data_IF_323576357371
#
_entry.id   IF_323576357371
#
_cell.length_a   1.000
_cell.length_b   1.000
_cell.length_c   1.000
_cell.angle_alpha   90.00
_cell.angle_beta   90.00
_cell.angle_gamma   90.00
#
_symmetry.space_group_name_H-M   'P 1'
#
loop_
_entity.id
_entity.type
_entity.pdbx_description
1 polymer ?
#
# COMPACT_ATOMS: atom_id res chain seq x y z
N UNK A 1 -1.32 -18.82 -2.57
CA UNK A 1 -1.32 -17.53 -3.55
C UNK A 1 -0.56 -17.33 -4.93
N UNK A 2 0.94 -16.91 -4.64
CA UNK A 2 1.64 -16.35 -5.87
C UNK A 2 1.42 -17.51 -6.74
N UNK A 3 1.22 -18.62 -6.69
CA UNK A 3 1.27 -19.99 -7.88
C UNK A 3 0.24 -20.19 -8.41
N UNK A 4 -0.87 -19.57 -7.76
CA UNK A 4 -2.53 -19.25 -8.10
C UNK A 4 -3.07 -18.29 -9.32
N UNK A 5 -2.00 -17.07 -8.83
CA UNK A 5 -1.88 -16.10 -9.27
C UNK A 5 -1.47 -15.89 -10.47
N UNK A 6 0.29 -16.88 -10.71
CA UNK A 6 1.23 -16.49 -11.68
C UNK A 6 0.24 -17.56 -12.91
N UNK A 7 -0.39 -18.69 -12.36
CA UNK A 7 -1.00 -19.15 -13.51
C UNK A 7 -2.12 -19.06 -13.73
N UNK A 8 -2.80 -17.98 -13.47
CA UNK A 8 -4.38 -17.43 -13.50
C UNK A 8 -5.40 -18.61 -13.45
N UNK A 9 -4.86 -19.29 -12.41
CA UNK A 9 -5.95 -20.61 -12.29
C UNK A 9 -7.05 -19.66 -11.26
N UNK A 10 -8.32 -20.89 -12.01
CA UNK A 10 -9.67 -20.49 -11.81
C UNK A 10 -10.19 -21.12 -10.66
N UNK A 11 -10.69 -20.81 -9.89
CA UNK A 11 -11.49 -21.25 -8.30
C UNK A 11 -11.81 -22.28 -8.39
N UNK A 12 -12.32 -22.82 -9.54
CA UNK A 12 -12.58 -24.62 -9.97
C UNK A 12 -11.52 -25.48 -10.28
N UNK A 13 -9.97 -24.56 -10.61
CA UNK A 13 -8.55 -25.31 -11.19
C UNK A 13 -8.19 -25.48 -9.31
N UNK A 14 -8.31 -24.37 -8.86
CA UNK A 14 -7.86 -24.55 -7.28
C UNK A 14 -8.56 -25.34 -6.91
N UNK A 15 -9.85 -25.96 -6.36
CA UNK A 15 -10.29 -26.96 -6.11
C UNK A 15 -10.37 -28.07 -6.17
N UNK A 16 -9.91 -28.34 -7.00
CA UNK A 16 -9.49 -29.58 -8.22
C UNK A 16 -8.15 -29.96 -8.05
N UNK A 17 -6.86 -29.02 -7.73
CA UNK A 17 -5.77 -29.02 -7.15
C UNK A 17 -5.69 -29.47 -5.61
N UNK A 18 -6.65 -28.31 -5.50
CA UNK A 18 -6.50 -28.73 -3.43
C UNK A 18 -7.35 -30.19 -2.75
N UNK A 19 -8.45 -30.73 -3.79
CA UNK A 19 -8.77 -32.03 -3.74
C UNK A 19 -7.82 -33.65 -4.19
N UNK A 20 -7.32 -32.94 -5.35
CA UNK A 20 -5.78 -33.70 -5.78
C UNK A 20 -5.04 -33.94 -4.45
N UNK A 21 -4.49 -32.90 -3.93
CA UNK A 21 -3.11 -32.61 -2.67
C UNK A 21 -4.02 -33.45 -1.83
N UNK A 22 -5.38 -33.42 -1.38
CA UNK A 22 -5.73 -34.09 -0.51
C UNK A 22 -5.95 -35.56 -0.36
N UNK A 23 -5.82 -35.82 -1.77
CA UNK A 23 -6.30 -37.74 -1.58
C UNK A 23 -4.83 -38.06 -2.05
N UNK A 24 -4.12 -37.43 -1.88
CA UNK A 24 -2.13 -37.97 -2.07
C UNK A 24 -1.69 -37.99 -0.59
N UNK A 25 -1.57 -36.68 0.16
CA UNK A 25 -1.53 -35.99 1.43
C UNK A 25 -2.43 -35.42 2.26
N UNK A 26 -3.24 -36.64 3.09
CA UNK A 26 -4.85 -35.62 3.54
C UNK A 26 -4.45 -35.09 5.14
N UNK A 27 -4.86 -33.79 4.80
CA UNK A 27 -4.67 -33.00 5.82
C UNK A 27 -3.04 -32.06 6.03
N UNK A 28 -2.57 -31.92 4.93
CA UNK A 28 -1.12 -31.30 4.89
C UNK A 28 -1.81 -29.79 3.22
N UNK A 29 -2.99 -29.69 3.39
CA UNK A 29 -3.30 -28.55 2.84
C UNK A 29 -5.16 -28.82 2.80
N UNK A 30 -5.43 -27.38 2.97
CA UNK A 30 -7.21 -27.24 3.13
C UNK A 30 -7.52 -28.01 1.88
N UNK A 31 -9.03 -28.79 2.65
CA UNK A 31 -9.66 -29.65 1.52
C UNK A 31 -10.43 -28.53 0.69
N UNK A 32 -10.80 -27.15 0.75
CA UNK A 32 -11.65 -26.12 0.15
C UNK A 32 -10.79 -25.16 -0.36
N UNK A 33 -11.10 -24.28 -1.38
CA UNK A 33 -11.05 -23.32 -1.87
C UNK A 33 -11.40 -22.28 -0.97
N UNK A 34 -12.24 -22.08 0.13
CA UNK A 34 -13.06 -21.50 1.18
C UNK A 34 -12.04 -21.27 2.06
N UNK A 35 -11.49 -22.73 2.75
CA UNK A 35 -10.55 -22.86 3.61
C UNK A 35 -8.98 -22.13 3.07
N UNK A 36 -8.70 -22.39 2.07
CA UNK A 36 -7.17 -22.05 1.35
C UNK A 36 -7.35 -20.47 1.33
N UNK A 37 -8.31 -19.99 1.18
CA UNK A 37 -8.30 -18.42 1.26
C UNK A 37 -8.62 -17.99 2.66
N UNK A 38 -9.09 -18.90 3.48
CA UNK A 38 -9.55 -18.35 4.93
C UNK A 38 -8.09 -18.81 6.01
N UNK A 39 -7.36 -19.83 5.26
CA UNK A 39 -5.89 -20.10 5.70
C UNK A 39 -4.73 -19.31 5.53
N UNK A 40 -5.14 -18.84 4.18
CA UNK A 40 -3.49 -18.34 3.40
C UNK A 40 -4.22 -17.12 2.27
N UNK A 41 -5.51 -16.86 2.29
CA UNK A 41 -5.92 -15.29 1.50
C UNK A 41 -6.10 -14.26 2.37
N UNK A 42 -5.04 -14.17 3.97
CA UNK A 42 -4.85 -13.40 4.43
C UNK A 42 -3.40 -12.86 4.37
N UNK A 43 -3.17 -11.92 2.94
CA UNK A 43 -1.92 -11.41 2.51
C UNK A 43 -2.10 -9.65 3.46
N UNK A 44 -1.11 -9.45 4.06
CA UNK A 44 -0.76 -7.96 4.78
C UNK A 44 -1.85 -7.23 5.87
N UNK A 45 -1.51 -7.18 6.59
CA UNK A 45 -2.93 -6.14 7.56
C UNK A 45 -3.04 -4.85 6.44
N UNK A 46 -4.31 -5.39 6.16
CA UNK A 46 -5.35 -4.12 5.63
C UNK A 46 -6.50 -4.00 6.26
N UNK A 47 -6.91 -2.51 6.45
CA UNK A 47 -7.93 -2.18 6.80
C UNK A 47 -8.94 -1.48 5.49
N UNK A 48 -10.15 -1.79 5.68
CA UNK A 48 -11.35 -1.30 4.76
C UNK A 48 -11.25 0.24 5.64
N UNK A 49 -11.46 1.16 4.51
CA UNK A 49 -11.55 2.50 4.56
C UNK A 49 -12.99 3.24 3.27
N UNK A 50 -14.28 3.74 4.11
CA UNK A 50 -15.60 3.83 3.64
C UNK A 50 -15.13 5.41 2.94
N UNK A 51 -16.51 5.62 2.23
CA UNK A 51 -16.97 6.70 1.57
C UNK A 51 -18.14 6.36 1.30
N UNK A 52 -19.07 7.75 1.29
CA UNK A 52 -20.41 7.55 1.63
C UNK A 52 -20.65 7.45 -0.09
N UNK A 53 -21.54 6.28 -0.39
CA UNK A 53 -22.27 6.01 -1.73
C UNK A 53 -22.81 7.21 -2.54
N UNK A 54 -23.51 8.33 -1.60
CA UNK A 54 -24.02 9.05 -2.53
C UNK A 54 -23.11 10.66 -2.72
N UNK A 55 -22.49 11.22 -1.72
CA UNK A 55 -21.33 11.94 -2.35
C UNK A 55 -20.05 11.97 -1.78
N UNK A 56 -19.02 10.77 -1.99
CA UNK A 56 -18.60 10.09 -1.69
C UNK A 56 -17.30 10.58 -0.92
N UNK A 57 -18.12 11.53 -0.04
CA UNK A 57 -17.34 11.87 1.03
C UNK A 57 -16.67 10.63 1.97
N UNK A 58 -15.26 10.78 2.28
CA UNK A 58 -14.68 9.61 3.35
C UNK A 58 -15.26 9.66 4.74
N UNK A 59 -15.52 8.60 5.19
CA UNK A 59 -16.22 8.34 6.17
C UNK A 59 -15.19 8.06 7.16
N UNK A 60 -14.19 7.01 7.03
CA UNK A 60 -13.30 6.12 7.74
C UNK A 60 -13.81 5.20 7.91
N UNK A 61 -11.97 4.67 8.89
CA UNK A 61 -12.73 2.77 9.02
C UNK A 61 -13.39 2.57 9.83
N UNK A 62 -13.85 0.97 10.04
CA UNK A 62 -15.40 0.63 10.32
C UNK A 62 -14.89 0.99 12.06
N UNK A 63 -13.90 1.01 12.81
CA UNK A 63 -13.96 1.17 14.25
C UNK A 63 -14.01 2.67 14.81
N UNK A 64 -14.13 3.73 13.83
CA UNK A 64 -14.36 5.30 13.97
C UNK A 64 -15.56 5.59 12.91
N UNK A 65 -16.40 4.60 12.41
CA UNK A 65 -17.31 4.96 11.47
C UNK A 65 -18.31 5.67 11.71
N UNK A 66 -19.26 6.85 11.61
CA UNK A 66 -20.05 7.75 11.88
C UNK A 66 -21.55 6.79 11.49
N UNK A 67 -22.86 6.75 12.35
CA UNK A 67 -24.07 6.20 11.89
C UNK A 67 -24.49 7.17 10.31
N UNK A 68 -23.99 8.28 10.25
CA UNK A 68 -24.53 8.84 9.06
C UNK A 68 -23.22 9.83 8.24
N UNK A 69 -23.74 10.23 6.84
CA UNK A 69 -22.55 10.71 6.51
C UNK A 69 -22.41 12.29 6.78
N UNK A 70 -21.51 12.76 7.21
CA UNK A 70 -21.29 14.43 7.69
C UNK A 70 -21.42 15.25 6.21
N UNK A 71 -21.51 14.97 5.62
CA UNK A 71 -21.68 15.99 4.21
C UNK A 71 -23.26 15.76 3.90
N UNK A 72 -23.78 14.62 3.79
CA UNK A 72 -24.98 14.61 3.15
C UNK A 72 -26.32 14.13 3.95
N UNK A 73 -25.65 13.60 5.04
CA UNK A 73 -26.79 12.95 6.23
C UNK A 73 -27.31 11.38 5.58
N UNK A 74 -26.52 10.81 4.38
CA UNK A 74 -26.92 9.72 3.89
C UNK A 74 -26.41 8.37 5.09
N UNK A 75 -27.34 7.60 5.53
CA UNK A 75 -27.50 6.63 6.47
C UNK A 75 -26.39 5.62 6.08
N UNK A 76 -24.91 5.29 6.82
CA UNK A 76 -23.41 4.86 6.20
C UNK A 76 -23.89 2.97 7.46
N UNK A 77 -24.07 2.39 6.44
CA UNK A 77 -24.18 0.53 6.86
C UNK A 77 -23.03 -0.03 6.08
N UNK A 78 -22.08 -0.60 7.00
CA UNK A 78 -21.05 -1.40 6.76
C UNK A 78 -21.16 -2.49 5.99
N UNK A 79 -22.01 -3.39 5.69
CA UNK A 79 -22.31 -4.49 5.24
C UNK A 79 -22.65 -4.03 3.81
N UNK A 80 -23.53 -2.66 3.95
CA UNK A 80 -24.10 -2.60 2.86
C UNK A 80 -22.91 -1.79 1.94
N UNK A 81 -22.31 -0.58 2.58
CA UNK A 81 -20.79 -0.62 1.69
C UNK A 81 -19.86 -1.81 1.69
N UNK A 82 -19.27 -2.63 1.79
CA UNK A 82 -18.65 -3.42 1.80
C UNK A 82 -19.51 -4.65 0.17
N UNK A 83 -20.93 -4.78 0.33
CA UNK A 83 -21.29 -5.14 -0.76
C UNK A 83 -21.40 -4.43 -2.14
N UNK A 84 -21.60 -3.27 -2.04
CA UNK A 84 -21.14 -1.82 -2.93
C UNK A 84 -20.00 -1.92 -3.75
N UNK A 85 -19.31 -2.10 -2.56
CA UNK A 85 -18.28 -1.97 -3.06
C UNK A 85 -17.60 -0.42 -2.20
N UNK A 86 -18.35 0.03 -1.83
CA UNK A 86 -17.92 1.98 -1.21
C UNK A 86 -16.98 1.87 -0.32
N UNK A 87 -15.63 1.29 -1.07
CA UNK A 87 -14.55 1.40 0.35
C UNK A 87 -13.31 1.12 -0.42
N UNK A 88 -12.20 1.78 -0.09
CA UNK A 88 -10.32 1.04 -0.62
C UNK A 88 -9.78 0.70 0.49
N UNK A 89 -8.75 0.07 0.10
CA UNK A 89 -8.14 -0.81 1.41
C UNK A 89 -7.19 0.16 1.83
N UNK A 90 -6.57 0.13 2.91
CA UNK A 90 -5.57 0.84 3.57
C UNK A 90 -4.46 0.02 4.32
N UNK A 91 -3.24 -0.24 3.52
CA UNK A 91 -2.25 -0.96 4.14
C UNK A 91 -0.85 -0.24 4.88
N UNK A 92 -0.47 -0.44 5.99
CA UNK A 92 0.31 0.52 6.83
C UNK A 92 1.51 0.81 6.16
N UNK A 93 1.51 1.95 5.82
CA UNK A 93 2.68 2.75 5.04
C UNK A 93 4.22 2.19 5.68
N UNK A 94 4.25 2.73 6.79
CA UNK A 94 5.20 2.13 7.97
C UNK A 94 5.28 0.96 8.10
N UNK A 95 4.79 -0.08 7.99
CA UNK A 95 4.92 -1.14 8.29
C UNK A 95 5.40 -2.03 6.68
N UNK A 96 5.46 -1.43 5.77
CA UNK A 96 5.92 -1.62 4.35
C UNK A 96 7.39 -1.14 4.28
N UNK A 97 7.33 0.24 4.80
CA UNK A 97 8.60 0.71 4.69
C UNK A 97 10.01 -0.42 5.95
N UNK A 98 9.31 -0.42 7.14
CA UNK A 98 9.87 -0.97 7.92
C UNK A 98 10.66 -2.69 6.94
N UNK A 99 9.79 -3.27 6.49
CA UNK A 99 9.77 -4.72 5.82
C UNK A 99 10.62 -4.53 4.58
N UNK A 100 10.94 -2.61 3.95
CA UNK A 100 11.94 -2.76 3.40
C UNK A 100 13.18 -2.66 3.59
N UNK A 101 13.26 -1.75 4.76
CA UNK A 101 14.49 -1.40 5.76
C UNK A 101 15.62 -2.48 6.15
N UNK A 102 14.70 -3.63 6.44
CA UNK A 102 15.15 -4.91 7.17
C UNK A 102 15.71 -6.01 6.51
N UNK A 103 15.54 -5.89 4.78
CA UNK A 103 16.06 -6.39 3.94
C UNK A 103 17.43 -6.61 4.33
N UNK A 104 18.64 -7.34 4.16
CA UNK A 104 19.73 -7.46 4.49
C UNK A 104 20.63 -6.80 3.40
N UNK A 105 19.97 -6.96 2.05
CA UNK A 105 20.80 -5.93 1.01
C UNK A 105 20.48 -4.95 0.86
N UNK A 106 19.40 -4.27 1.85
CA UNK A 106 18.95 -2.99 1.52
C UNK A 106 19.97 -2.21 2.46
N UNK A 107 20.77 -1.05 1.64
CA UNK A 107 21.27 0.09 2.61
C UNK A 107 20.65 1.60 1.83
N UNK A 108 20.41 2.29 2.58
CA UNK A 108 20.42 3.67 2.20
C UNK A 108 21.72 4.38 1.56
N UNK A 109 21.69 4.99 0.20
CA UNK A 109 22.62 5.78 -0.18
C UNK A 109 22.30 6.72 -0.40
N UNK A 110 22.60 8.16 0.24
CA UNK A 110 22.81 9.02 0.50
C UNK A 110 23.75 9.47 -0.84
N UNK A 111 23.35 10.19 -1.59
CA UNK A 111 24.65 10.26 -2.56
C UNK A 111 24.93 11.50 -2.36
N UNK A 112 26.05 12.08 -2.53
CA UNK A 112 26.74 13.07 -2.54
C UNK A 112 26.79 13.62 -4.43
N UNK A 113 26.24 15.33 -4.51
CA UNK A 113 25.35 15.31 -5.97
C UNK A 113 27.15 15.83 -6.31
N UNK A 114 27.03 15.13 -8.11
CA UNK A 114 28.20 16.11 -8.51
C UNK A 114 28.16 16.89 -9.53
N UNK A 115 28.62 18.08 -9.45
CA UNK A 115 28.00 19.16 -10.51
C UNK A 115 28.28 18.68 -11.92
N UNK A 116 27.04 19.06 -12.63
CA UNK A 116 26.49 18.82 -13.88
C UNK A 116 26.14 17.52 -14.15
N UNK A 117 25.93 16.99 -13.13
CA UNK A 117 25.35 15.21 -13.32
C UNK A 117 24.34 14.98 -12.70
N UNK A 118 23.31 14.74 -13.67
CA UNK A 118 21.80 14.48 -13.19
C UNK A 118 22.06 12.91 -13.05
N UNK A 119 22.30 12.15 -12.14
CA UNK A 119 22.52 10.66 -11.88
C UNK A 119 21.35 10.14 -11.53
N UNK A 120 20.04 10.70 -10.90
CA UNK A 120 19.26 10.29 -9.59
C UNK A 120 18.26 11.42 -9.57
N UNK A 121 17.14 11.34 -8.50
CA UNK A 121 16.45 12.41 -8.24
C UNK A 121 17.02 12.91 -7.52
N UNK A 122 18.09 12.49 -6.32
CA UNK A 122 18.88 13.08 -5.19
C UNK A 122 19.77 14.03 -5.68
N UNK A 123 20.59 13.87 -6.83
CA UNK A 123 20.94 15.29 -7.61
C UNK A 123 20.15 16.22 -8.09
N UNK A 124 18.81 16.53 -7.68
CA UNK A 124 17.49 17.33 -8.04
C UNK A 124 17.88 18.56 -7.10
N UNK A 125 18.00 19.78 -8.17
CA UNK A 125 18.36 20.85 -7.13
C UNK A 125 17.68 21.01 -5.37
N UNK A 126 15.80 20.89 -6.46
CA UNK A 126 15.27 20.76 -4.92
C UNK A 126 15.47 19.74 -3.82
N UNK A 127 15.78 18.57 -4.17
CA UNK A 127 16.66 17.61 -2.92
C UNK A 127 17.47 17.99 -2.16
N UNK A 128 18.49 18.64 -3.32
CA UNK A 128 19.98 19.28 -2.30
C UNK A 128 19.49 20.22 -1.97
N UNK A 129 18.60 21.31 -1.66
CA UNK A 129 18.18 22.40 -1.22
C UNK A 129 17.68 22.03 -0.13
N UNK A 130 16.76 20.74 -0.06
CA UNK A 130 15.72 20.00 1.39
C UNK A 130 17.42 19.56 2.06
N UNK A 131 18.51 19.28 1.38
CA UNK A 131 19.39 18.73 2.98
C UNK A 131 20.50 19.62 3.38
N UNK A 132 21.12 20.54 1.75
CA UNK A 132 21.88 21.57 2.20
C UNK A 132 21.37 23.10 3.57
N UNK A 133 19.43 23.21 3.12
CA UNK A 133 18.76 23.69 4.82
C UNK A 133 18.37 23.01 6.23
N UNK A 134 19.07 22.06 5.93
CA UNK A 134 18.72 21.36 7.00
C UNK A 134 17.43 21.05 7.32
N UNK A 135 16.58 21.02 5.79
CA UNK A 135 15.36 20.42 6.40
C UNK A 135 14.96 19.23 5.95
N UNK A 136 16.11 18.33 6.10
CA UNK A 136 16.33 16.94 6.02
C UNK A 136 17.47 16.24 6.67
N UNK A 137 17.28 15.80 7.93
CA UNK A 137 18.23 15.17 8.54
C UNK A 137 19.21 13.87 7.55
N UNK A 138 20.31 13.60 8.73
CA UNK A 138 20.65 12.40 7.73
C UNK A 138 20.02 10.96 7.98
N UNK A 139 19.28 10.40 8.94
CA UNK A 139 18.17 9.49 9.14
C UNK A 139 17.02 10.03 8.55
N UNK A 140 16.58 10.84 7.93
CA UNK A 140 15.21 11.31 7.43
C UNK A 140 15.23 10.45 5.97
N UNK A 141 14.23 9.94 5.70
CA UNK A 141 14.02 9.47 4.67
C UNK A 141 12.78 10.45 3.98
N UNK A 142 13.14 10.03 2.52
CA UNK A 142 12.19 11.05 1.38
C UNK A 142 11.34 10.03 0.47
N UNK A 143 9.76 9.74 0.21
CA UNK A 143 9.03 9.18 -0.58
C UNK A 143 8.50 9.77 -1.62
N UNK A 144 8.86 9.34 -2.92
CA UNK A 144 8.26 9.35 -4.60
C UNK A 144 6.99 8.70 -4.28
N UNK A 145 6.25 9.49 -4.79
CA UNK A 145 4.57 8.54 -4.71
C UNK A 145 3.73 9.17 -5.84
N UNK A 146 3.18 8.28 -6.76
CA UNK A 146 2.04 8.72 -7.69
C UNK A 146 0.96 7.75 -7.52
N UNK A 147 -0.41 7.93 -8.12
CA UNK A 147 -1.65 7.64 -8.02
C UNK A 147 -2.01 7.04 -9.90
N UNK A 148 -2.03 6.06 -10.13
CA UNK A 148 -2.51 6.29 -11.59
C UNK A 148 -3.83 4.99 -11.84
N UNK A 149 -4.92 5.20 -13.12
CA UNK A 149 -5.47 4.55 -12.79
C UNK A 149 -5.17 2.98 -13.51
N UNK A 150 -5.40 1.83 -13.22
CA UNK A 150 -5.01 0.53 -14.34
C UNK A 150 -6.47 0.20 -14.65
N UNK A 151 -7.01 0.15 -15.72
CA UNK A 151 -7.97 -0.70 -16.41
C UNK A 151 -7.77 -2.49 -15.93
N UNK A 152 -8.42 -3.06 -15.07
CA UNK A 152 -8.41 -4.22 -14.50
C UNK A 152 -8.89 -5.40 -15.93
N UNK A 153 -10.16 -5.19 -16.87
CA UNK A 153 -10.59 -5.60 -17.91
C UNK A 153 -11.20 -4.74 -18.73
N UNK A 154 -10.70 -5.18 -20.31
CA UNK A 154 -10.78 -4.58 -21.81
C UNK A 154 -12.40 -4.32 -21.84
N UNK A 155 -12.83 -5.01 -21.63
CA UNK A 155 -14.36 -5.32 -21.66
C UNK A 155 -15.42 -5.08 -20.70
N UNK A 156 -15.14 -4.54 -19.61
CA UNK A 156 -15.70 -3.35 -18.20
C UNK A 156 -15.15 -2.52 -17.59
N UNK A 157 -15.38 -1.03 -17.64
CA UNK A 157 -14.88 0.50 -16.59
C UNK A 157 -14.47 0.08 -15.48
N UNK A 158 -14.01 -1.03 -14.83
CA UNK A 158 -13.17 -1.94 -13.57
C UNK A 158 -11.77 -0.93 -13.65
N UNK A 159 -11.15 -0.51 -12.95
CA UNK A 159 -10.48 0.32 -12.15
C UNK A 159 -9.71 0.35 -11.03
N UNK A 160 -8.08 -0.18 -10.88
CA UNK A 160 -7.28 -0.08 -9.60
C UNK A 160 -6.51 1.10 -9.68
N UNK A 161 -6.80 1.86 -8.59
CA UNK A 161 -6.07 2.83 -8.60
C UNK A 161 -5.25 2.58 -6.81
N UNK A 162 -4.21 2.32 -7.54
CA UNK A 162 -3.09 2.15 -5.91
C UNK A 162 -2.19 3.43 -6.17
N UNK A 163 -1.86 3.58 -4.54
CA UNK A 163 -1.01 4.80 -4.33
C UNK A 163 0.32 4.12 -4.31
N UNK A 164 1.06 4.57 -5.06
CA UNK A 164 2.57 3.54 -4.87
C UNK A 164 3.57 4.83 -4.23
N UNK A 165 4.39 4.20 -3.70
CA UNK A 165 5.70 4.89 -2.53
C UNK A 165 6.48 3.95 -2.79
N UNK A 166 7.59 4.78 -3.29
CA UNK A 166 9.20 4.51 -3.19
C UNK A 166 9.98 5.62 -2.26
N UNK A 167 11.04 4.67 -1.30
CA UNK A 167 12.06 5.58 -0.87
C UNK A 167 13.48 6.26 -1.92
N UNK A 168 13.48 7.29 -2.06
CA UNK A 168 14.22 8.23 -2.47
C UNK A 168 16.07 7.58 -2.20
N UNK A 169 16.23 7.28 -1.23
CA UNK A 169 17.36 6.89 -0.37
C UNK A 169 17.98 5.40 -0.90
N UNK A 170 17.06 4.60 -1.49
CA UNK A 170 17.12 3.70 -2.11
C UNK A 170 18.10 3.62 -3.76
N UNK A 171 19.21 3.04 -4.16
CA UNK A 171 19.63 2.85 -5.83
C UNK A 171 18.22 2.37 -6.74
N UNK A 172 18.17 3.42 -8.03
CA UNK A 172 16.90 2.95 -8.69
C UNK A 172 16.93 1.73 -9.03
N UNK A 173 17.91 0.80 -8.99
CA UNK A 173 17.26 -0.76 -9.33
C UNK A 173 16.67 -1.45 -7.93
N UNK A 174 17.24 -1.04 -7.12
CA UNK A 174 16.69 -1.42 -5.36
C UNK A 174 15.44 -0.77 -4.98
N UNK A 175 14.86 -0.07 -5.76
CA UNK A 175 13.26 0.96 -5.65
C UNK A 175 12.27 0.37 -7.03
N UNK A 176 12.72 -0.42 -8.10
CA UNK A 176 11.93 -0.65 -8.89
C UNK A 176 11.17 -2.07 -8.11
N UNK A 177 12.12 -2.72 -7.25
CA UNK A 177 12.34 -4.40 -6.24
C UNK A 177 11.29 -3.63 -4.91
N UNK A 178 11.27 -2.50 -5.04
CA UNK A 178 10.47 -2.40 -3.31
C UNK A 178 9.76 -0.91 -3.50
N UNK A 179 8.50 -1.15 -3.93
CA UNK A 179 7.23 0.17 -4.21
C UNK A 179 6.82 -0.95 -2.79
N UNK A 180 6.06 0.15 -2.12
CA UNK A 180 5.06 0.38 -1.23
C UNK A 180 3.57 0.86 -2.09
N UNK A 181 2.46 0.19 -0.81
CA UNK A 181 1.53 0.26 -2.11
C UNK A 181 0.07 0.56 -0.71
N UNK A 182 0.36 1.92 0.01
CA UNK A 182 -0.50 2.29 1.32
C UNK A 182 -1.93 2.55 0.67
N UNK A 183 -2.26 2.49 0.19
CA UNK A 183 -3.80 2.68 -0.18
C UNK A 183 -3.88 1.89 -1.96
N UNK A 184 -5.03 1.65 -2.30
CA UNK A 184 -5.61 0.61 -3.33
C UNK A 184 -7.18 0.75 -3.40
N UNK A 185 -7.68 1.53 -4.51
CA UNK A 185 -8.76 1.38 -4.41
C UNK A 185 -9.01 0.79 -5.92
N UNK A 186 -10.56 -0.27 -5.77
CA UNK A 186 -11.00 -0.34 -6.49
C UNK A 186 -12.33 -0.13 -7.28
N UNK A 187 -12.82 0.25 -8.46
CA UNK A 187 -13.97 0.65 -8.39
C UNK A 187 -14.65 0.97 -10.26
N UNK A 188 -15.49 1.53 -10.25
CA UNK A 188 -16.05 0.90 -11.60
C UNK A 188 -15.70 2.76 -12.12
N UNK A 189 -14.41 3.54 -11.89
CA UNK A 189 -14.90 5.09 -11.94
C UNK A 189 -13.14 5.45 -11.02
N UNK A 190 -12.63 6.34 -11.58
CA UNK A 190 -11.53 7.27 -11.00
C UNK A 190 -12.34 7.63 -9.37
N UNK A 191 -11.53 7.44 -8.23
CA UNK A 191 -11.74 7.87 -6.98
C UNK A 191 -11.95 9.36 -7.15
N UNK A 192 -12.78 10.10 -6.07
CA UNK A 192 -12.82 11.18 -5.11
C UNK A 192 -11.41 11.20 -4.88
N UNK A 193 -10.31 11.69 -5.49
CA UNK A 193 -8.98 11.94 -4.78
C UNK A 193 -8.94 12.75 -3.86
N UNK A 194 -9.83 13.43 -3.32
CA UNK A 194 -9.49 14.31 -2.03
C UNK A 194 -9.87 13.29 -0.67
N UNK A 195 -11.05 12.08 -1.15
CA UNK A 195 -11.37 11.13 -0.33
C UNK A 195 -10.74 9.80 -0.31
N UNK A 196 -9.74 9.74 -1.81
CA UNK A 196 -9.15 8.67 -1.64
C UNK A 196 -7.65 8.96 -0.65
N UNK A 197 -6.72 10.22 -0.56
CA UNK A 197 -5.67 10.59 -0.14
C UNK A 197 -6.04 11.09 1.13
N UNK A 198 -6.91 11.33 1.61
CA UNK A 198 -7.34 11.38 3.24
C UNK A 198 -6.72 10.38 3.93
N UNK A 199 -6.54 9.25 3.69
CA UNK A 199 -5.92 8.14 4.58
C UNK A 199 -4.34 7.92 4.08
N UNK A 200 -4.33 8.34 3.02
CA UNK A 200 -2.46 8.32 2.72
C UNK A 200 -1.81 9.46 3.51
N UNK A 201 -2.51 11.03 3.26
CA UNK A 201 -1.93 12.09 3.92
C UNK A 201 -1.85 11.57 5.46
N UNK A 202 -2.55 11.08 6.25
CA UNK A 202 -2.62 10.93 7.30
C UNK A 202 -1.73 9.93 7.82
N UNK A 203 -1.47 8.50 7.22
CA UNK A 203 0.02 8.43 7.61
C UNK A 203 1.15 8.99 7.36
N UNK A 204 1.24 9.48 6.41
CA UNK A 204 2.62 10.35 5.85
C UNK A 204 2.65 11.52 7.25
N UNK A 205 1.86 12.13 7.61
CA UNK A 205 2.06 12.85 8.77
C UNK A 205 2.03 12.38 10.13
N UNK A 206 1.84 10.89 10.45
CA UNK A 206 1.73 10.27 11.44
C UNK A 206 3.44 9.95 10.89
N UNK A 207 4.02 9.31 10.18
CA UNK A 207 5.36 8.95 9.71
C UNK A 207 6.21 10.18 10.31
N UNK A 208 6.05 11.65 9.59
CA UNK A 208 6.43 13.09 10.19
C UNK A 208 6.84 13.47 11.01
N UNK A 209 6.07 13.03 11.91
CA UNK A 209 5.91 12.68 13.56
C UNK A 209 6.43 11.72 14.32
N UNK A 210 6.27 10.80 14.18
CA UNK A 210 6.66 9.70 14.72
C UNK A 210 7.68 9.04 14.42
N UNK A 211 8.37 9.22 13.62
CA UNK A 211 9.01 7.98 12.41
C UNK A 211 8.81 6.64 12.98
N UNK A 212 9.92 6.24 12.08
CA UNK A 212 9.87 4.58 11.91
C UNK A 212 10.96 3.88 13.13
N UNK A 213 11.05 2.70 13.52
CA UNK A 213 12.06 2.46 14.57
C UNK A 213 12.02 1.21 13.34
N UNK A 214 12.93 0.57 13.23
CA UNK A 214 13.82 -0.39 12.65
C UNK A 214 14.97 -1.36 12.95
N UNK A 215 14.52 -2.43 13.38
CA UNK A 215 15.50 -3.29 13.93
C UNK A 215 16.78 -3.90 13.40
N UNK A 216 17.24 -2.93 12.47
CA UNK A 216 18.30 -2.89 11.84
C UNK A 216 19.73 -2.84 13.30
N UNK A 217 20.58 -4.02 13.58
CA UNK A 217 21.05 -4.36 14.44
C UNK A 217 22.35 -3.83 14.42
N UNK A 218 22.66 -2.45 13.51
CA UNK A 218 23.69 -1.75 13.66
C UNK A 218 23.61 -0.37 13.75
N UNK A 219 22.49 0.20 14.18
CA UNK A 219 22.14 1.92 14.42
C UNK A 219 20.25 1.76 14.70
N UNK A 220 20.34 2.58 15.36
CA UNK A 220 18.93 2.40 15.87
C UNK A 220 18.46 3.97 15.27
N UNK A 221 17.91 3.34 14.20
CA UNK A 221 17.08 4.96 13.10
C UNK A 221 16.32 5.71 13.78
N UNK A 222 15.78 6.71 14.05
CA UNK A 222 14.98 7.44 14.60
C UNK A 222 14.87 8.47 13.50
N UNK A 223 14.35 7.77 12.42
CA UNK A 223 14.31 9.00 11.27
C UNK A 223 13.45 9.28 11.21
N UNK A 224 12.72 10.77 10.93
CA UNK A 224 11.12 11.16 10.48
C UNK A 224 11.21 11.40 9.14
N UNK A 225 9.82 10.41 8.60
CA UNK A 225 9.82 11.04 7.03
C UNK A 225 9.06 12.63 6.40
N UNK A 226 10.00 13.06 5.98
CA UNK A 226 9.67 14.71 5.38
C UNK A 226 9.35 14.36 3.76
#
# INVERSE_FOLDING_TARGET
MSYVLRHNLTGVALQDLLTLFNAHFPGLVPATTYLFHKAYGQFGQYKPHFYCINCETYIGPSETAPQNCSSCNTEFDIENSLKLGSYFLVLSLSAQIVDILEKPDIHLNTKESTPGILSDIQCGAEYQKFKQTGQMGDDDISILWNCDGIPVFKSNNVQIWPIQCQIVELSPRVQQGNICIPCLWLGNSKPNMATFLTAFVAQLKELEQVGIKSFNKSRDYNGKCK
#
